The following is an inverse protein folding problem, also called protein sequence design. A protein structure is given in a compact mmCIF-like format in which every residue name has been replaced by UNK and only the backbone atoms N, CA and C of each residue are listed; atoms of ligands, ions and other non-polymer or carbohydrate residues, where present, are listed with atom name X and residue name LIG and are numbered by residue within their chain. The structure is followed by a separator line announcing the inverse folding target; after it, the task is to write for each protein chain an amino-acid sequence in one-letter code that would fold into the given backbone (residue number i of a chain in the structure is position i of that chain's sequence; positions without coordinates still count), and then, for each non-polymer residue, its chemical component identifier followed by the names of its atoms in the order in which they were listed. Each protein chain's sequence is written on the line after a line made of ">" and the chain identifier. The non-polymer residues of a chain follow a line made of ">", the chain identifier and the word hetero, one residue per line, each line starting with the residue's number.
data_IF_160938517153
#
_entry.id   IF_160938517153
#
_cell.length_a   1.000
_cell.length_b   1.000
_cell.length_c   1.000
_cell.angle_alpha   90.00
_cell.angle_beta   90.00
_cell.angle_gamma   90.00
#
_symmetry.space_group_name_H-M   'P 1'
#
loop_
_entity.id
_entity.type
_entity.pdbx_description
1 polymer ?
#
# COMPACT_ATOMS: atom_id res chain seq x y z
N UNK A 1 30.28 -11.14 -8.44
CA UNK A 1 31.18 -10.11 -7.46
C UNK A 1 29.27 -9.52 -6.93
N UNK A 2 28.96 -10.18 -5.63
CA UNK A 2 28.40 -9.35 -4.75
C UNK A 2 28.81 -8.65 -3.97
N UNK A 3 28.15 -7.16 -4.24
CA UNK A 3 28.15 -5.60 -3.33
C UNK A 3 27.31 -5.75 -2.40
N UNK A 4 27.68 -5.89 -1.14
CA UNK A 4 26.64 -5.53 -0.30
C UNK A 4 27.51 -4.49 0.95
N UNK A 5 27.95 -3.03 0.04
CA UNK A 5 27.87 -1.88 0.51
C UNK A 5 26.82 -1.48 1.74
N UNK A 6 26.92 -1.79 2.75
CA UNK A 6 25.28 -0.96 3.55
C UNK A 6 26.17 0.41 3.82
N UNK A 7 25.76 1.41 3.45
CA UNK A 7 25.94 2.98 3.79
C UNK A 7 25.40 3.14 4.56
N UNK A 8 26.37 3.46 5.78
CA UNK A 8 26.12 3.64 7.57
C UNK A 8 26.01 4.27 7.91
N UNK A 9 25.27 5.83 7.08
CA UNK A 9 25.47 7.45 7.44
C UNK A 9 24.65 7.44 8.76
N UNK A 10 25.10 8.45 9.11
CA UNK A 10 23.63 8.76 10.48
C UNK A 10 23.16 9.96 9.84
N UNK A 11 22.12 9.71 10.50
CA UNK A 11 21.05 10.79 9.50
C UNK A 11 20.89 11.85 10.82
N UNK A 12 21.25 13.31 10.26
CA UNK A 12 20.84 14.27 11.48
C UNK A 12 19.37 14.81 10.50
N UNK A 13 18.85 14.65 12.25
CA UNK A 13 17.60 15.31 11.86
C UNK A 13 18.07 16.70 12.96
N UNK A 14 17.67 18.10 12.69
CA UNK A 14 17.23 19.37 12.69
C UNK A 14 16.10 19.41 13.70
N UNK A 15 16.54 20.16 14.73
CA UNK A 15 15.39 20.43 15.48
C UNK A 15 14.04 21.78 15.17
N UNK A 16 13.51 21.93 14.48
CA UNK A 16 12.50 22.77 13.94
C UNK A 16 10.97 22.63 14.68
N UNK A 17 10.35 23.58 15.31
CA UNK A 17 9.03 24.25 15.73
C UNK A 17 7.54 22.98 15.11
N UNK A 18 7.83 23.10 13.78
CA UNK A 18 6.96 22.09 12.63
C UNK A 18 7.10 21.03 12.92
N UNK A 19 8.26 19.94 13.19
CA UNK A 19 8.63 19.12 13.00
C UNK A 19 9.28 18.27 14.26
N UNK A 20 8.54 17.06 14.91
CA UNK A 20 9.21 16.40 16.26
C UNK A 20 10.41 15.10 15.18
N UNK A 21 10.88 14.71 16.32
CA UNK A 21 12.25 14.04 16.08
C UNK A 21 12.01 12.38 15.98
N UNK A 22 12.02 11.23 15.81
CA UNK A 22 11.74 9.79 16.59
C UNK A 22 12.24 10.44 17.41
N UNK A 23 11.48 9.16 18.25
CA UNK A 23 11.91 9.43 19.76
C UNK A 23 12.24 7.71 19.81
N UNK A 24 13.35 7.91 20.67
CA UNK A 24 14.94 6.48 21.10
C UNK A 24 13.23 5.53 21.60
N UNK A 25 13.52 4.30 21.54
CA UNK A 25 13.30 3.20 22.08
C UNK A 25 14.06 3.06 23.23
N UNK A 26 13.51 3.13 24.81
CA UNK A 26 14.20 3.09 25.81
C UNK A 26 13.63 1.54 26.23
N UNK A 27 14.13 1.13 27.35
CA UNK A 27 13.39 0.12 28.33
C UNK A 27 11.53 0.42 29.17
N UNK A 28 11.61 1.72 29.22
CA UNK A 28 10.31 2.36 29.56
C UNK A 28 9.83 2.22 28.48
N UNK A 29 10.13 2.38 27.34
CA UNK A 29 9.05 2.23 25.96
C UNK A 29 9.41 1.18 24.63
N UNK A 30 8.97 0.11 25.18
CA UNK A 30 9.51 -1.08 25.23
C UNK A 30 8.72 -0.79 23.04
N UNK A 31 9.42 -1.21 21.98
CA UNK A 31 8.63 -1.57 20.58
C UNK A 31 7.88 -2.30 20.37
N UNK A 32 6.66 -2.39 20.17
CA UNK A 32 5.08 -2.98 20.35
C UNK A 32 5.60 -4.10 19.56
N UNK A 33 5.16 -5.39 20.31
CA UNK A 33 5.65 -6.69 19.74
C UNK A 33 4.41 -7.10 18.45
N UNK A 34 4.66 -7.82 17.25
CA UNK A 34 3.82 -7.94 16.58
C UNK A 34 3.28 -8.96 16.71
N UNK A 35 1.25 -9.53 17.08
CA UNK A 35 0.81 -10.41 17.82
C UNK A 35 1.23 -11.69 17.04
N UNK A 36 1.11 -12.84 17.72
CA UNK A 36 1.68 -13.73 17.77
C UNK A 36 0.49 -14.77 16.33
N UNK A 37 -0.62 -14.84 17.39
CA UNK A 37 -1.75 -15.20 16.04
C UNK A 37 -2.90 -14.39 15.74
N UNK A 38 -4.05 -14.62 15.14
CA UNK A 38 -4.84 -13.63 14.35
C UNK A 38 -6.06 -13.40 15.63
N UNK A 39 -5.74 -14.11 16.45
CA UNK A 39 -7.07 -14.49 17.74
C UNK A 39 -7.30 -13.49 18.68
N UNK A 40 -5.52 -12.79 19.35
CA UNK A 40 -4.90 -12.17 20.21
C UNK A 40 -5.16 -10.64 19.15
N UNK A 41 -5.51 -10.40 18.22
CA UNK A 41 -6.40 -9.03 18.16
C UNK A 41 -7.57 -9.03 18.60
N UNK A 42 -8.00 -9.12 20.03
CA UNK A 42 -8.92 -9.05 19.96
C UNK A 42 -9.48 -7.43 20.52
N UNK A 43 -10.23 -6.93 19.42
CA UNK A 43 -10.81 -5.87 19.66
C UNK A 43 -11.44 -5.20 20.91
N UNK A 44 -10.82 -4.74 22.09
CA UNK A 44 -10.94 -4.41 23.11
C UNK A 44 -11.70 -3.18 22.90
N UNK A 45 -13.16 -2.98 22.50
CA UNK A 45 -13.82 -1.76 22.38
C UNK A 45 -14.94 -1.59 23.68
N UNK A 46 -14.56 -1.65 24.81
CA UNK A 46 -15.50 -0.80 25.85
C UNK A 46 -15.90 0.97 26.20
N UNK A 47 -16.54 0.65 24.72
CA UNK A 47 -17.03 2.55 24.77
C UNK A 47 -17.77 2.70 25.82
N UNK A 48 -17.24 2.97 27.46
CA UNK A 48 -17.81 3.70 28.51
C UNK A 48 -18.05 5.16 28.29
N UNK A 49 -19.83 5.78 28.01
CA UNK A 49 -20.06 6.80 28.09
C UNK A 49 -20.56 7.36 27.21
N UNK A 50 -22.05 7.38 27.01
CA UNK A 50 -22.60 8.25 25.35
C UNK A 50 -22.54 9.61 25.89
N UNK A 51 -21.72 10.17 24.68
CA UNK A 51 -22.22 11.19 23.72
C UNK A 51 -22.01 10.87 22.18
N UNK A 52 -23.72 10.75 22.08
CA UNK A 52 -24.28 11.52 20.78
C UNK A 52 -23.56 12.36 20.24
N UNK A 53 -22.59 12.08 19.43
CA UNK A 53 -21.78 12.90 18.04
C UNK A 53 -22.38 12.49 17.32
N UNK A 54 -23.30 13.46 16.36
CA UNK A 54 -24.06 13.15 14.79
C UNK A 54 -23.18 12.74 14.32
N UNK A 55 -23.40 11.36 13.71
CA UNK A 55 -22.98 10.58 12.40
C UNK A 55 -23.38 11.60 11.29
N UNK A 56 -22.56 12.59 11.26
CA UNK A 56 -22.12 13.08 10.18
C UNK A 56 -21.10 12.21 8.78
N UNK A 57 -21.86 11.29 8.53
CA UNK A 57 -22.17 10.03 7.60
C UNK A 57 -20.86 10.32 6.76
N UNK A 58 -19.96 10.11 7.50
CA UNK A 58 -18.77 9.49 6.36
C UNK A 58 -18.97 8.08 5.53
N UNK A 59 -19.67 8.72 4.63
CA UNK A 59 -20.20 7.72 3.58
C UNK A 59 -19.61 8.26 1.89
N UNK A 60 -18.40 9.03 2.43
CA UNK A 60 -17.51 9.69 1.28
C UNK A 60 -16.32 8.73 0.77
N UNK A 61 -16.19 7.76 1.81
CA UNK A 61 -15.33 6.80 1.81
C UNK A 61 -15.25 5.66 1.06
N UNK A 62 -16.62 5.17 0.42
CA UNK A 62 -16.82 4.30 -0.71
C UNK A 62 -15.77 4.37 -1.81
N UNK A 63 -14.58 4.10 -1.46
CA UNK A 63 -13.49 4.29 -3.09
C UNK A 63 -13.35 2.92 -3.33
N UNK A 64 -14.34 2.70 -5.10
CA UNK A 64 -13.97 1.50 -5.44
C UNK A 64 -13.12 1.83 -5.97
N UNK A 65 -11.44 1.76 -5.59
CA UNK A 65 -10.34 1.98 -6.43
C UNK A 65 -9.45 0.80 -6.73
N UNK A 66 -10.13 0.13 -7.69
CA UNK A 66 -9.31 -0.30 -8.92
C UNK A 66 -8.62 0.93 -9.37
N UNK A 67 -7.41 0.41 -9.82
CA UNK A 67 -6.49 1.47 -10.11
C UNK A 67 -7.42 2.25 -11.76
N UNK A 68 -7.59 3.36 -11.28
CA UNK A 68 -7.43 4.79 -12.18
C UNK A 68 -6.90 4.83 -13.23
N UNK A 69 -7.30 4.35 -14.54
CA UNK A 69 -6.75 4.70 -15.69
C UNK A 69 -6.61 6.35 -16.21
N UNK A 70 -5.52 6.57 -16.16
CA UNK A 70 -5.22 8.19 -16.96
C UNK A 70 -5.51 7.76 -18.43
N UNK A 71 -5.96 9.45 -18.15
CA UNK A 71 -6.43 9.59 -19.75
C UNK A 71 -4.97 10.52 -20.41
N UNK A 72 -5.16 10.17 -22.09
CA UNK A 72 -4.19 10.97 -22.14
C UNK A 72 -3.96 12.42 -22.23
N UNK A 73 -5.74 13.07 -22.26
CA UNK A 73 -5.65 14.63 -21.59
C UNK A 73 -4.76 14.66 -20.93
N UNK A 74 -5.38 13.88 -19.23
CA UNK A 74 -4.29 14.20 -18.08
C UNK A 74 -3.45 14.32 -17.89
N UNK A 75 -2.79 13.12 -18.97
CA UNK A 75 -1.01 13.12 -19.17
C UNK A 75 -0.20 14.41 -20.11
N UNK A 76 -0.83 14.56 -20.50
CA UNK A 76 -0.49 15.85 -21.48
C UNK A 76 -0.69 17.11 -20.79
N UNK A 77 -1.89 17.33 -19.30
CA UNK A 77 -2.14 18.38 -18.86
C UNK A 77 -1.02 17.95 -17.75
N UNK A 78 -0.72 17.00 -17.14
CA UNK A 78 0.59 17.14 -16.12
C UNK A 78 1.91 17.16 -17.22
N UNK A 79 2.07 16.56 -17.76
CA UNK A 79 3.25 17.52 -18.26
C UNK A 79 3.39 18.44 -18.76
N UNK A 80 2.46 19.67 -18.75
CA UNK A 80 2.22 20.82 -18.89
C UNK A 80 2.61 21.36 -17.86
N UNK A 81 2.10 20.89 -16.66
CA UNK A 81 1.57 21.83 -15.45
C UNK A 81 2.91 21.70 -14.77
N UNK A 82 3.63 20.41 -14.76
CA UNK A 82 4.77 20.29 -13.88
C UNK A 82 6.16 20.93 -14.98
N UNK A 83 6.20 21.10 -16.36
CA UNK A 83 7.24 22.11 -17.09
C UNK A 83 7.74 20.72 -16.90
N UNK A 84 7.79 19.64 -17.52
CA UNK A 84 8.48 18.45 -17.75
C UNK A 84 9.41 18.39 -19.13
N UNK A 85 10.40 18.13 -19.11
CA UNK A 85 11.23 18.23 -20.26
C UNK A 85 10.65 16.59 -21.11
N UNK A 86 11.09 16.78 -22.58
CA UNK A 86 11.06 15.64 -22.88
C UNK A 86 10.84 14.37 -22.41
N UNK A 87 12.25 14.57 -22.14
CA UNK A 87 13.06 12.63 -21.61
C UNK A 87 12.16 12.57 -20.06
N UNK A 88 11.27 13.36 -19.55
CA UNK A 88 10.91 13.55 -18.12
C UNK A 88 9.66 12.71 -18.69
N UNK A 89 8.51 13.13 -19.71
CA UNK A 89 7.13 13.18 -20.18
C UNK A 89 7.73 11.64 -20.55
N UNK A 90 8.95 11.30 -21.63
CA UNK A 90 9.09 10.01 -21.87
C UNK A 90 8.83 8.89 -21.33
N UNK A 91 9.58 9.17 -20.04
CA UNK A 91 9.70 8.67 -18.65
C UNK A 91 8.35 8.43 -18.16
N UNK A 92 7.70 9.00 -17.96
CA UNK A 92 6.71 8.88 -17.21
C UNK A 92 5.38 8.17 -17.78
N UNK A 93 5.14 8.48 -19.12
CA UNK A 93 4.63 7.71 -20.15
C UNK A 93 5.10 5.85 -19.75
N UNK A 94 6.09 6.00 -20.18
CA UNK A 94 7.11 4.34 -19.52
C UNK A 94 6.28 3.75 -18.59
N UNK A 95 6.56 4.64 -17.32
CA UNK A 95 5.93 3.96 -16.03
C UNK A 95 4.64 3.72 -16.13
N UNK A 96 3.82 4.69 -16.41
CA UNK A 96 2.18 4.37 -16.75
C UNK A 96 1.74 3.26 -17.50
N UNK A 97 2.46 3.02 -18.52
CA UNK A 97 2.40 2.31 -19.72
C UNK A 97 2.35 0.58 -19.05
N UNK A 98 3.34 0.74 -17.77
CA UNK A 98 3.43 -1.02 -16.94
C UNK A 98 2.40 -1.43 -16.05
N UNK A 99 1.54 -0.50 -15.79
CA UNK A 99 -0.36 -0.82 -15.18
C UNK A 99 -1.18 -1.23 -15.67
N UNK A 100 -1.01 -1.58 -16.72
CA UNK A 100 -2.21 -2.25 -17.84
C UNK A 100 -1.81 -3.78 -18.18
N UNK A 101 -0.94 -4.49 -17.29
CA UNK A 101 -0.68 -5.78 -17.55
C UNK A 101 -0.62 -6.79 -16.48
N UNK A 102 -0.62 -6.64 -15.13
CA UNK A 102 -0.25 -7.23 -13.82
C UNK A 102 -1.61 -8.04 -13.91
N UNK A 103 -2.99 -7.40 -14.47
CA UNK A 103 -4.51 -7.92 -13.89
C UNK A 103 -4.88 -8.85 -15.14
N UNK A 104 -4.63 -8.72 -16.38
CA UNK A 104 -4.56 -9.15 -17.58
C UNK A 104 -3.77 -10.73 -17.46
N UNK A 105 -2.97 -10.78 -17.00
CA UNK A 105 -2.12 -11.85 -16.93
C UNK A 105 -2.56 -13.09 -15.65
N UNK A 106 -2.92 -12.58 -14.83
CA UNK A 106 -3.56 -13.38 -13.98
C UNK A 106 -4.71 -13.63 -14.18
N UNK A 107 -5.38 -13.32 -14.79
CA UNK A 107 -6.83 -13.68 -15.27
C UNK A 107 -6.79 -14.74 -16.50
N UNK A 108 -5.46 -15.04 -17.06
CA UNK A 108 -5.34 -15.90 -18.11
C UNK A 108 -4.58 -17.34 -17.39
N UNK A 109 -3.87 -17.24 -16.05
CA UNK A 109 -3.34 -17.91 -15.44
C UNK A 109 -4.50 -18.64 -14.59
N UNK A 110 -5.80 -18.12 -14.36
CA UNK A 110 -6.88 -18.55 -13.18
C UNK A 110 -7.74 -19.46 -14.05
N UNK A 111 -8.01 -19.08 -15.42
CA UNK A 111 -8.92 -19.52 -16.94
C UNK A 111 -8.00 -20.73 -16.95
N UNK A 112 -6.81 -21.02 -17.16
CA UNK A 112 -6.24 -21.78 -17.51
C UNK A 112 -5.82 -23.41 -16.79
N UNK A 113 -6.04 -22.83 -15.40
CA UNK A 113 -5.53 -24.02 -14.74
C UNK A 113 -6.75 -25.64 -14.62
N UNK A 114 -6.09 -26.55 -15.06
CA UNK A 114 -7.00 -27.57 -14.47
C UNK A 114 -7.50 -27.90 -13.54
N UNK A 115 -8.67 -27.82 -13.24
CA UNK A 115 -9.39 -28.63 -11.86
C UNK A 115 -9.80 -30.29 -11.58
N UNK A 116 -8.34 -30.25 -11.44
CA UNK A 116 -8.25 -31.37 -11.02
C UNK A 116 -8.62 -31.81 -9.47
N UNK A 117 -9.72 -32.51 -9.34
CA UNK A 117 -10.91 -32.70 -8.25
C UNK A 117 -9.98 -33.86 -7.67
N UNK A 118 -9.78 -33.67 -6.00
CA UNK A 118 -9.52 -34.11 -5.46
C UNK A 118 -10.78 -34.84 -4.57
N UNK A 119 -11.39 -36.84 -5.00
CA UNK A 119 -12.14 -37.18 -3.88
C UNK A 119 -11.59 -38.57 -4.24
N UNK A 120 -10.97 -38.91 -2.80
CA UNK A 120 -11.15 -40.23 -2.43
C UNK A 120 -11.21 -41.70 -2.35
N UNK A 121 -10.51 -42.45 -2.65
CA UNK A 121 -10.54 -43.85 -2.12
C UNK A 121 -11.93 -44.74 -2.22
N UNK A 122 -11.71 -45.28 -3.43
CA UNK A 122 -13.01 -47.05 -3.23
C UNK A 122 -12.03 -48.03 -4.05
N UNK A 123 -12.53 -49.36 -3.12
CA UNK A 123 -11.69 -50.42 -3.45
C UNK A 123 -12.25 -51.02 -5.33
N UNK A 124 -11.38 -52.14 -5.69
CA UNK A 124 -10.63 -53.80 -5.22
C UNK A 124 -9.89 -53.79 -6.29
#
# INVERSE_FOLDING_TARGET
>A
MRSTVKNKKNVFYPNLSSAIRPVPHTSEISVPHAPSSLDEIRSDSEDGDALTHQDESCSDFSVDEGPQPFYESELNDLVRDLGLSKDGAELLGSRLKNKKSADTWNFILLVQAPREGIHSVFLQ
#
